data_IF_419584292670
#
_entry.id   IF_419584292670
#
_cell.length_a   1.000
_cell.length_b   1.000
_cell.length_c   1.000
_cell.angle_alpha   90.00
_cell.angle_beta   90.00
_cell.angle_gamma   90.00
#
_symmetry.space_group_name_H-M   'P 1'
#
loop_
_entity.id
_entity.type
_entity.pdbx_description
1 polymer ?
#
# COMPACT_ATOMS: atom_id res chain seq x y z
N UNK A 1 -11.59 3.71 3.40
CA UNK A 1 -10.20 4.25 3.57
C UNK A 1 -9.20 3.66 4.50
N UNK A 2 -9.57 2.90 5.46
CA UNK A 2 -8.93 2.20 6.76
C UNK A 2 -8.03 1.41 6.15
N UNK A 3 -8.51 0.57 4.80
CA UNK A 3 -6.93 -0.25 4.68
C UNK A 3 -5.78 0.12 3.58
N UNK A 4 -6.26 1.17 2.76
CA UNK A 4 -5.05 2.21 2.49
C UNK A 4 -3.76 2.73 3.67
N UNK A 5 -4.86 3.61 4.75
CA UNK A 5 -4.71 4.14 5.77
C UNK A 5 -3.57 3.64 6.50
N UNK A 6 -4.49 1.90 7.01
CA UNK A 6 -3.44 1.06 7.52
C UNK A 6 -1.98 0.46 7.17
N UNK A 7 -1.75 0.20 5.98
CA UNK A 7 -0.62 -0.13 4.93
C UNK A 7 0.16 1.16 4.72
N UNK A 8 -0.37 2.23 4.62
CA UNK A 8 0.70 3.70 4.43
C UNK A 8 1.61 3.95 6.26
N UNK A 9 0.63 3.67 6.96
CA UNK A 9 1.04 3.79 8.33
C UNK A 9 2.06 2.83 8.93
N UNK A 10 1.34 1.40 8.74
CA UNK A 10 2.86 0.38 8.47
C UNK A 10 4.19 0.49 7.61
N UNK A 11 4.00 1.07 6.63
CA UNK A 11 5.25 1.15 6.11
C UNK A 11 6.08 2.46 6.50
N UNK A 12 5.46 3.88 6.75
CA UNK A 12 5.89 4.54 7.60
C UNK A 12 6.62 4.21 9.10
N UNK A 13 6.08 3.26 9.43
CA UNK A 13 7.02 3.03 10.82
C UNK A 13 7.83 1.93 10.27
N UNK A 14 7.88 1.28 9.34
CA UNK A 14 9.52 0.86 8.79
C UNK A 14 10.28 1.71 8.36
N UNK A 15 10.29 3.00 7.78
CA UNK A 15 10.83 3.72 7.28
C UNK A 15 11.30 4.53 8.68
N UNK A 16 10.40 4.45 10.03
CA UNK A 16 11.29 5.07 10.75
C UNK A 16 12.23 4.10 11.50
N UNK A 17 12.19 3.12 11.37
CA UNK A 17 12.90 2.13 12.33
C UNK A 17 13.89 1.92 11.20
N UNK A 18 14.02 1.87 10.51
CA UNK A 18 15.35 2.36 9.06
C UNK A 18 15.69 3.37 8.41
N UNK A 19 15.29 4.11 8.70
CA UNK A 19 15.88 5.74 8.27
C UNK A 19 17.14 6.23 8.44
N UNK A 20 17.90 5.51 10.00
CA UNK A 20 19.32 5.75 10.38
C UNK A 20 20.28 4.75 9.21
N UNK A 21 19.57 3.92 8.23
CA UNK A 21 20.46 3.13 7.28
C UNK A 21 20.40 3.39 6.42
N UNK A 22 19.58 3.76 5.75
CA UNK A 22 19.04 4.54 4.08
C UNK A 22 18.03 5.59 4.86
N UNK A 23 18.35 6.93 4.02
CA UNK A 23 17.30 7.71 4.00
C UNK A 23 17.00 8.20 2.59
N UNK A 24 17.50 7.25 1.47
CA UNK A 24 16.40 7.65 0.44
C UNK A 24 15.70 6.50 -0.01
N UNK A 25 14.87 5.31 1.25
CA UNK A 25 13.84 4.62 0.70
C UNK A 25 12.80 5.29 0.57
N UNK A 26 12.20 4.64 -1.00
CA UNK A 26 11.04 4.83 -1.41
C UNK A 26 10.09 4.12 -0.83
N UNK A 27 9.05 4.37 -0.01
CA UNK A 27 7.72 3.65 -0.33
C UNK A 27 6.87 3.72 -1.56
N UNK A 28 6.87 2.44 -2.31
CA UNK A 28 5.62 2.42 -3.58
C UNK A 28 4.53 1.86 -3.38
N UNK A 29 3.74 1.81 -4.70
CA UNK A 29 2.68 0.68 -5.02
C UNK A 29 1.59 0.58 -4.21
N UNK A 30 1.28 1.14 -2.89
CA UNK A 30 0.07 1.49 -2.34
C UNK A 30 -1.09 1.82 -3.09
N UNK A 31 -1.13 0.45 -3.15
CA UNK A 31 -3.23 0.58 -3.95
C UNK A 31 -3.94 -0.13 -3.38
N UNK A 32 -5.00 0.00 -3.71
CA UNK A 32 -6.12 -1.20 -3.26
C UNK A 32 -6.30 -2.29 -4.59
N UNK A 33 -5.94 -3.88 -3.62
CA UNK A 33 -5.95 -4.69 -4.70
C UNK A 33 -7.73 -5.45 -4.89
N UNK A 34 -8.02 -5.26 -3.40
CA UNK A 34 -9.69 -5.75 -3.53
C UNK A 34 -10.55 -5.04 -2.94
N UNK A 35 -11.63 -4.62 -3.16
CA UNK A 35 -12.70 -4.53 -2.56
C UNK A 35 -14.06 -5.48 -2.57
N UNK A 36 -15.09 -5.69 -1.94
CA UNK A 36 -16.47 -6.22 -1.72
C UNK A 36 -17.42 -5.31 -1.11
N UNK A 37 -18.59 -5.14 -1.67
CA UNK A 37 -19.53 -4.33 -0.71
C UNK A 37 -19.50 -3.04 -0.86
N UNK A 38 -21.33 -3.23 -1.10
CA UNK A 38 -22.05 -1.21 -1.34
C UNK A 38 -22.09 -1.72 -2.29
N UNK A 39 -22.59 -0.24 -3.20
CA UNK A 39 -23.76 -0.10 -3.99
C UNK A 39 -22.48 -0.35 -5.32
N UNK A 40 -21.46 -0.10 -5.17
CA UNK A 40 -20.44 -0.48 -6.14
C UNK A 40 -19.84 -2.00 -6.68
N UNK A 41 -20.81 -2.54 -5.99
CA UNK A 41 -20.36 -4.28 -5.96
C UNK A 41 -19.10 -4.53 -5.72
N UNK A 42 -18.19 -5.43 -6.54
CA UNK A 42 -16.93 -6.35 -6.15
C UNK A 42 -15.66 -5.49 -7.05
N UNK A 43 -14.44 -5.07 -6.64
CA UNK A 43 -13.39 -4.32 -7.01
C UNK A 43 -12.60 -5.67 -7.05
N UNK A 44 -11.87 -5.63 -8.06
CA UNK A 44 -10.86 -6.60 -8.29
C UNK A 44 -9.60 -5.99 -8.93
N UNK A 45 -8.04 -5.26 -9.02
CA UNK A 45 -7.34 -4.63 -9.26
C UNK A 45 -6.63 -5.64 -10.66
N UNK A 46 -6.85 -5.78 -11.94
CA UNK A 46 -6.01 -6.40 -12.34
C UNK A 46 -4.53 -6.31 -13.18
N UNK A 47 -4.18 -5.64 -12.26
CA UNK A 47 -3.10 -4.92 -13.08
C UNK A 47 -1.95 -4.77 -11.70
N UNK A 48 -1.00 -5.95 -12.27
CA UNK A 48 -0.18 -6.78 -12.02
C UNK A 48 1.32 -5.94 -11.17
N UNK A 49 1.15 -4.72 -11.57
CA UNK A 49 1.94 -3.51 -11.07
C UNK A 49 2.84 -3.39 -10.38
N UNK A 50 1.74 -3.65 -9.19
CA UNK A 50 2.04 -3.78 -7.40
C UNK A 50 2.85 -5.36 -7.55
N UNK A 51 3.44 -5.93 -8.20
CA UNK A 51 3.75 -7.28 -7.72
C UNK A 51 5.55 -7.16 -8.44
N UNK A 52 5.84 -5.86 -9.60
CA UNK A 52 7.02 -5.98 -9.96
C UNK A 52 7.29 -4.48 -9.61
N UNK A 53 8.26 -4.32 -8.62
CA UNK A 53 9.32 -3.47 -8.77
C UNK A 53 10.04 -3.88 -7.18
#
# INVERSE_FOLDING_TARGET
MEALTAVSIAALTIYDMCKAVDRAMVISNICLVHKAGGASGVFERKDDRCREQ
#
